data_IF_195612953666
#
_entry.id   IF_195612953666
#
_cell.length_a   1.000
_cell.length_b   1.000
_cell.length_c   1.000
_cell.angle_alpha   90.00
_cell.angle_beta   90.00
_cell.angle_gamma   90.00
#
_symmetry.space_group_name_H-M   'P 1'
#
loop_
_entity.id
_entity.type
_entity.pdbx_description
1 polymer ?
#
# COMPACT_ATOMS: atom_id res chain seq x y z
N UNK A 1 2.20 5.31 -7.95
CA UNK A 1 2.88 6.14 -7.16
C UNK A 1 3.19 6.03 -5.45
N UNK A 2 4.75 6.06 -4.73
CA UNK A 2 4.52 6.12 -3.40
C UNK A 2 4.49 7.83 -2.82
N UNK A 3 3.83 8.42 -1.95
CA UNK A 3 3.87 9.34 -1.46
C UNK A 3 4.20 8.89 0.21
N UNK A 4 5.54 9.78 0.83
CA UNK A 4 5.84 9.79 2.15
C UNK A 4 5.18 10.27 2.77
N UNK A 5 4.30 9.96 3.97
CA UNK A 5 3.66 10.62 4.94
C UNK A 5 4.56 10.99 6.15
N UNK A 6 5.43 9.74 6.32
CA UNK A 6 6.37 9.91 7.56
C UNK A 6 7.59 9.11 7.44
N UNK A 7 8.49 8.80 8.29
CA UNK A 7 9.38 8.14 8.17
C UNK A 7 9.48 6.47 7.54
N UNK A 8 8.11 6.21 8.05
CA UNK A 8 7.86 4.95 8.44
C UNK A 8 6.48 4.66 7.57
N UNK A 9 6.01 5.33 6.57
CA UNK A 9 4.81 5.25 6.71
C UNK A 9 4.63 6.00 5.12
N UNK A 10 4.18 5.23 3.98
CA UNK A 10 3.74 5.69 2.58
C UNK A 10 2.54 5.05 1.75
N UNK A 11 1.40 6.36 1.15
CA UNK A 11 0.66 6.12 0.41
C UNK A 11 1.14 5.21 -1.12
N UNK A 12 0.05 4.24 -1.50
CA UNK A 12 0.22 4.12 -2.74
C UNK A 12 -0.84 4.50 -3.31
N UNK A 13 -0.79 5.66 -4.57
CA UNK A 13 -1.53 6.41 -4.97
C UNK A 13 -1.76 5.82 -6.36
N UNK A 14 -2.86 6.24 -7.27
CA UNK A 14 -2.23 6.20 -9.04
C UNK A 14 -1.50 6.96 -9.50
N UNK A 15 -1.72 8.19 -9.26
CA UNK A 15 -1.47 9.55 -9.45
C UNK A 15 -1.12 10.67 -8.42
N UNK A 16 -0.45 11.53 -8.91
CA UNK A 16 -0.29 12.73 -7.78
C UNK A 16 -1.63 13.11 -6.96
N UNK A 17 -3.06 13.54 -7.77
CA UNK A 17 -4.05 13.72 -7.84
C UNK A 17 -5.37 12.75 -7.16
N UNK A 18 -5.12 11.30 -7.42
CA UNK A 18 -5.89 10.33 -6.68
C UNK A 18 -5.84 10.09 -5.77
N UNK A 19 -6.80 9.74 -5.01
CA UNK A 19 -6.89 9.18 -3.82
C UNK A 19 -6.07 7.94 -3.06
N UNK A 20 -5.52 7.41 -2.29
CA UNK A 20 -4.88 6.97 -1.55
C UNK A 20 -5.32 5.06 -1.74
N UNK A 21 -4.70 4.07 -2.59
CA UNK A 21 -5.60 2.95 -2.57
C UNK A 21 -5.21 1.76 -1.34
N UNK A 22 -4.09 2.39 -1.25
CA UNK A 22 -3.37 0.99 -0.33
C UNK A 22 -2.08 1.87 0.53
N UNK A 23 -1.90 1.76 1.80
CA UNK A 23 -0.82 2.17 2.83
C UNK A 23 0.45 0.83 2.64
N UNK A 24 1.43 1.70 2.91
CA UNK A 24 2.52 0.73 3.34
C UNK A 24 3.42 1.13 4.22
N UNK A 25 3.80 0.25 5.50
CA UNK A 25 4.07 0.60 6.40
C UNK A 25 5.43 -0.05 7.43
N UNK A 26 6.26 0.78 7.61
CA UNK A 26 7.04 -0.21 8.29
C UNK A 26 7.09 -1.28 9.43
N UNK A 27 7.85 -3.02 8.82
CA UNK A 27 7.07 -3.31 10.04
C UNK A 27 8.23 -4.30 10.34
N UNK A 28 8.59 -4.68 11.22
CA UNK A 28 9.92 -5.13 11.93
C UNK A 28 10.97 -4.99 10.35
N UNK A 29 11.80 -5.64 10.49
CA UNK A 29 12.66 -5.73 8.84
C UNK A 29 12.14 -5.62 7.71
N UNK A 30 10.90 -5.44 7.74
CA UNK A 30 10.33 -5.39 6.45
C UNK A 30 8.97 -3.63 5.81
N UNK A 31 8.40 -4.42 5.25
CA UNK A 31 7.37 -3.32 4.76
C UNK A 31 5.48 -3.99 4.59
N UNK A 32 4.82 -3.73 5.25
CA UNK A 32 3.56 -3.93 5.08
C UNK A 32 2.54 -3.66 4.60
N UNK A 33 2.10 -4.15 3.16
CA UNK A 33 0.84 -3.16 2.47
C UNK A 33 0.01 -3.69 2.82
N UNK A 34 -1.21 -2.90 3.20
CA UNK A 34 -2.81 -2.65 3.54
C UNK A 34 -3.26 -1.75 2.74
N UNK A 35 -4.05 -2.71 2.45
CA UNK A 35 -5.54 -1.70 1.74
C UNK A 35 -5.63 -0.02 2.68
N UNK A 36 -6.00 0.76 1.88
CA UNK A 36 -5.57 2.10 2.96
C UNK A 36 -7.53 1.98 2.91
N UNK A 37 -7.50 2.96 4.66
CA UNK A 37 -9.03 3.02 5.06
C UNK A 37 -8.53 4.34 6.16
N UNK A 38 -9.83 4.98 6.09
CA UNK A 38 -9.46 6.19 7.36
C UNK A 38 -9.83 5.24 8.68
N UNK A 39 -10.12 4.35 8.73
CA UNK A 39 -10.58 3.61 10.02
C UNK A 39 -9.38 2.57 9.70
N UNK A 40 -9.15 2.50 10.61
CA UNK A 40 -7.37 1.55 10.98
C UNK A 40 -7.88 0.07 11.45
N UNK A 41 -9.25 -0.30 11.89
CA UNK A 41 -9.20 -1.59 12.06
C UNK A 41 -10.16 -2.29 10.97
N UNK A 42 -10.36 -1.56 9.75
CA UNK A 42 -10.81 -2.10 8.28
C UNK A 42 -9.65 -2.47 7.55
N UNK A 43 -8.18 -1.71 7.73
CA UNK A 43 -7.00 -2.23 6.47
C UNK A 43 -7.14 -3.33 6.95
N UNK A 44 -7.38 -4.12 5.48
CA UNK A 44 -6.52 -5.28 5.47
C UNK A 44 -5.09 -5.63 5.01
N UNK A 45 -4.49 -6.31 5.57
CA UNK A 45 -2.92 -6.76 5.23
C UNK A 45 -3.01 -7.90 4.03
N UNK A 46 -2.04 -7.08 3.23
CA UNK A 46 -1.94 -8.19 2.26
C UNK A 46 -0.51 -8.91 1.32
N UNK A 47 0.55 -8.48 2.51
CA UNK A 47 1.81 -8.83 2.26
C UNK A 47 2.93 -8.30 3.38
N UNK A 48 4.15 -8.77 3.46
CA UNK A 48 5.22 -8.13 4.28
C UNK A 48 6.80 -7.86 2.72
N UNK A 49 7.00 -6.80 2.44
CA UNK A 49 7.79 -7.03 1.18
C UNK A 49 9.15 -6.04 2.04
N UNK A 50 10.01 -6.14 1.44
CA UNK A 50 11.52 -6.27 1.33
C UNK A 50 12.34 -4.49 1.29
N UNK A 51 10.95 -3.97 0.30
CA UNK A 51 11.00 -2.30 -0.14
C UNK A 51 9.63 -1.94 -0.17
N UNK A 52 9.31 -0.78 0.00
CA UNK A 52 8.35 -0.07 -0.57
C UNK A 52 7.76 0.03 -1.92
N UNK A 53 8.43 -0.11 -2.78
CA UNK A 53 8.64 -0.01 -3.99
C UNK A 53 7.66 -1.58 -4.77
N UNK A 54 8.45 -2.18 -3.94
CA UNK A 54 8.49 -4.00 -4.49
C UNK A 54 6.02 -4.21 -3.54
N UNK A 55 6.18 -3.60 -2.88
CA UNK A 55 5.21 -3.22 -1.90
C UNK A 55 4.08 -2.38 -2.93
N UNK A 56 4.63 -1.70 -3.50
CA UNK A 56 3.66 -0.89 -4.03
C UNK A 56 2.92 -1.75 -5.82
N UNK A 57 4.26 -2.50 -6.32
CA UNK A 57 4.13 -3.32 -7.48
C UNK A 57 3.27 -4.16 -7.21
N UNK A 58 3.31 -4.93 -5.77
CA UNK A 58 2.02 -5.94 -5.35
C UNK A 58 0.75 -5.30 -5.21
N UNK A 59 0.96 -4.24 -4.93
CA UNK A 59 -0.86 -3.72 -4.65
C UNK A 59 -1.63 -3.47 -6.14
N UNK A 60 -0.69 -3.25 -7.14
CA UNK A 60 -0.94 -2.80 -8.54
C UNK A 60 -1.31 -4.03 -8.87
N UNK A 61 -0.43 -5.15 -8.70
CA UNK A 61 -0.85 -6.81 -10.01
C UNK A 61 -2.03 -7.49 -8.84
N UNK A 62 -2.30 -6.71 -7.67
CA UNK A 62 -3.49 -7.25 -6.76
C UNK A 62 -4.67 -6.77 -7.15
N UNK A 63 -4.79 -5.51 -7.19
CA UNK A 63 -5.81 -4.60 -7.87
C UNK A 63 -6.07 -5.13 -9.39
N UNK A 64 -5.20 -5.51 -9.82
CA UNK A 64 -5.39 -5.68 -11.69
C UNK A 64 -6.19 -7.08 -11.83
N UNK A 65 -6.09 -8.01 -11.00
CA UNK A 65 -6.57 -9.41 -10.80
C UNK A 65 -8.02 -9.17 -10.06
N UNK A 66 -8.01 -8.40 -9.40
CA UNK A 66 -9.44 -8.41 -8.44
C UNK A 66 -10.23 -7.16 -9.30
N UNK A 67 -10.05 -6.73 -10.06
CA UNK A 67 -10.89 -5.97 -11.43
C UNK A 67 -10.95 -6.58 -12.96
N UNK A 68 -10.25 -8.12 -12.23
CA UNK A 68 -10.52 -8.72 -13.67
C UNK A 68 -11.78 -9.61 -13.57
N UNK A 69 -12.55 -9.71 -12.70
CA UNK A 69 -13.79 -10.28 -12.34
C UNK A 69 -15.28 -9.55 -12.24
#
# INVERSE_FOLDING_TARGET
MIEPVDDRTWLVKRDAESSPEAIIDRFGGGYRLRRFSLTESRRTPHGVFTGPELAETAWWRLRDRRGAL
#
